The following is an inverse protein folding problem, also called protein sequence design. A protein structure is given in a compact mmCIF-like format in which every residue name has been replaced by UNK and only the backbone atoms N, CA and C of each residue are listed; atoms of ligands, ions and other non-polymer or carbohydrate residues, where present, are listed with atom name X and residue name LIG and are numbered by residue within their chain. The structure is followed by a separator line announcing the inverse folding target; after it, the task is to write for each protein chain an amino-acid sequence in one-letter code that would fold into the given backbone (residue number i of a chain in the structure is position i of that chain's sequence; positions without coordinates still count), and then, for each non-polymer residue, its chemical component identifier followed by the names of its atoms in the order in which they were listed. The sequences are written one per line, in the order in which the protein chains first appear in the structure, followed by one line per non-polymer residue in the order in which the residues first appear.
data_IF_686449791267
#
_entry.id   IF_686449791267
#
_cell.length_a   1.000
_cell.length_b   1.000
_cell.length_c   1.000
_cell.angle_alpha   90.00
_cell.angle_beta   90.00
_cell.angle_gamma   90.00
#
_symmetry.space_group_name_H-M   'P 1'
#
loop_
_entity.id
_entity.type
_entity.pdbx_description
1 polymer ?
#
# COMPACT_ATOMS: atom_id res chain seq x y z
N UNK A 1 23.37 6.13 14.51
CA UNK A 1 22.69 4.81 14.66
C UNK A 1 21.16 4.98 13.78
N UNK A 2 20.67 5.62 14.37
CA UNK A 2 19.32 5.97 13.62
C UNK A 2 19.13 6.27 12.48
N UNK A 3 19.78 7.08 11.79
CA UNK A 3 19.65 7.61 10.87
C UNK A 3 20.02 6.63 9.80
N UNK A 4 21.16 6.06 9.80
CA UNK A 4 21.91 4.74 9.77
C UNK A 4 20.64 3.50 9.35
N UNK A 5 19.76 3.21 10.32
CA UNK A 5 18.68 2.37 10.24
C UNK A 5 17.40 2.61 9.13
N UNK A 6 17.37 3.98 9.16
CA UNK A 6 16.52 4.58 8.08
C UNK A 6 16.96 4.52 7.14
N UNK A 7 18.24 4.86 6.62
CA UNK A 7 18.77 4.80 4.72
C UNK A 7 18.83 3.47 4.79
N UNK A 8 19.20 2.43 5.32
CA UNK A 8 18.85 0.92 5.15
C UNK A 8 17.63 0.00 4.81
N UNK A 9 16.50 1.15 5.89
CA UNK A 9 15.31 0.88 5.92
C UNK A 9 14.58 1.32 4.10
N UNK A 10 15.14 2.64 4.08
CA UNK A 10 14.69 3.09 2.95
C UNK A 10 15.15 2.28 1.50
N UNK A 11 16.58 1.82 1.60
CA UNK A 11 17.17 0.92 0.12
C UNK A 11 16.04 -0.13 0.09
N UNK A 12 15.62 -0.93 1.58
CA UNK A 12 14.99 -2.09 1.54
C UNK A 12 13.52 -1.67 0.91
N UNK A 13 13.00 -0.72 1.17
CA UNK A 13 11.85 0.08 0.52
C UNK A 13 11.99 -0.21 -1.06
N UNK A 14 12.52 0.31 -1.16
CA UNK A 14 13.17 0.67 -2.94
C UNK A 14 13.06 -0.78 -3.81
N UNK A 15 14.16 -1.94 -3.11
CA UNK A 15 13.48 -3.33 -3.93
C UNK A 15 12.50 -3.72 -3.55
N UNK A 16 11.61 -3.73 -2.27
CA UNK A 16 10.41 -4.39 -2.23
C UNK A 16 9.51 -3.51 -3.51
N UNK A 17 9.46 -2.26 -3.38
CA UNK A 17 8.76 -1.50 -4.26
C UNK A 17 8.61 -1.81 -5.73
N UNK A 18 9.88 -2.02 -6.56
CA UNK A 18 10.28 -2.53 -7.40
C UNK A 18 9.68 -4.35 -7.65
N UNK A 19 9.76 -5.00 -6.96
CA UNK A 19 9.39 -5.80 -7.03
C UNK A 19 8.14 -6.33 -6.89
N UNK A 20 7.39 -5.09 -6.30
CA UNK A 20 5.59 -5.39 -5.78
C UNK A 20 5.32 -4.79 -7.44
N UNK A 21 5.73 -3.68 -8.07
CA UNK A 21 5.80 -3.10 -9.00
C UNK A 21 5.17 -4.52 -10.41
N UNK A 22 6.26 -5.13 -9.93
CA UNK A 22 6.33 -6.67 -11.04
C UNK A 22 5.68 -7.54 -10.84
N UNK A 23 5.20 -7.87 -9.90
CA UNK A 23 4.27 -9.15 -9.04
C UNK A 23 2.76 -8.34 -9.76
N UNK A 24 2.99 -6.77 -9.51
CA UNK A 24 1.31 -6.47 -9.76
C UNK A 24 1.13 -6.35 -11.56
N UNK A 25 2.54 -6.40 -12.54
CA UNK A 25 2.37 -6.25 -14.07
C UNK A 25 2.43 -7.84 -14.79
N UNK A 26 2.16 -9.02 -13.84
CA UNK A 26 1.96 -10.14 -14.39
C UNK A 26 0.94 -11.01 -14.14
N UNK A 27 -0.29 -11.24 -14.94
CA UNK A 27 -1.11 -11.29 -14.41
C UNK A 27 -0.86 -12.84 -13.67
N UNK A 28 -2.15 -13.63 -12.83
CA UNK A 28 -2.13 -14.60 -12.23
C UNK A 28 -0.97 -15.43 -11.14
N UNK A 29 0.04 -14.41 -10.41
CA UNK A 29 0.57 -15.08 -9.46
C UNK A 29 0.18 -14.11 -8.05
N UNK A 30 -1.13 -14.49 -7.79
CA UNK A 30 -1.51 -13.87 -6.55
C UNK A 30 0.03 -14.14 -5.06
N UNK A 31 0.17 -15.20 -4.96
CA UNK A 31 1.09 -15.94 -3.84
C UNK A 31 2.16 -15.02 -3.91
N UNK A 32 2.44 -14.23 -4.81
CA UNK A 32 3.68 -13.31 -5.56
C UNK A 32 3.68 -12.38 -5.01
N UNK A 33 2.52 -11.55 -4.97
CA UNK A 33 1.49 -10.05 -5.28
C UNK A 33 1.29 -9.76 -3.69
N UNK A 34 1.07 -10.69 -3.18
CA UNK A 34 0.58 -10.97 -1.36
C UNK A 34 2.65 -11.14 -0.86
N UNK A 35 3.01 -11.78 -1.63
CA UNK A 35 4.11 -11.60 -0.47
C UNK A 35 5.41 -10.37 -0.52
N UNK A 36 5.25 -9.78 -1.71
CA UNK A 36 6.36 -8.19 -2.37
C UNK A 36 5.11 -7.46 -1.82
N UNK A 37 3.44 -7.26 -1.60
CA UNK A 37 2.65 -6.51 -0.78
C UNK A 37 3.26 -6.26 0.66
N UNK A 38 2.91 -7.84 1.13
CA UNK A 38 3.28 -7.59 2.73
C UNK A 38 4.93 -7.00 3.03
N UNK A 39 5.70 -7.60 2.01
CA UNK A 39 7.40 -7.10 1.98
C UNK A 39 7.48 -5.65 2.27
N UNK A 40 6.18 -5.31 1.15
CA UNK A 40 6.65 -3.56 0.99
C UNK A 40 5.99 -2.98 2.02
N UNK A 41 4.69 -3.46 2.54
CA UNK A 41 4.13 -2.89 3.69
C UNK A 41 4.74 -2.82 5.03
N UNK A 42 5.17 -4.28 4.98
CA UNK A 42 6.51 -4.24 6.49
C UNK A 42 6.95 -2.87 6.27
N UNK A 43 7.96 -2.52 4.98
CA UNK A 43 8.86 -1.35 4.86
C UNK A 43 8.37 0.03 5.21
N UNK A 44 7.30 0.38 4.70
CA UNK A 44 6.54 1.18 4.85
C UNK A 44 5.72 1.55 6.68
N UNK A 45 5.39 0.32 7.18
CA UNK A 45 5.36 0.84 8.44
C UNK A 45 6.45 0.97 9.56
N UNK A 46 7.80 0.25 9.00
CA UNK A 46 9.01 0.48 9.84
C UNK A 46 9.31 2.19 9.32
N UNK A 47 9.58 2.43 7.91
CA UNK A 47 9.97 3.77 8.34
C UNK A 47 8.80 4.86 8.83
N UNK A 48 7.81 4.28 8.79
CA UNK A 48 6.61 5.39 9.42
C UNK A 48 7.13 5.59 11.06
N UNK A 49 7.26 4.20 11.34
CA UNK A 49 7.49 4.01 12.99
C UNK A 49 8.66 4.57 13.34
N UNK A 50 9.65 4.83 12.36
CA UNK A 50 11.11 5.24 12.49
C UNK A 50 10.91 6.78 12.79
N UNK A 51 9.80 7.53 12.07
CA UNK A 51 9.63 8.90 12.17
C UNK A 51 8.82 9.04 13.37
N UNK A 52 8.07 8.11 13.50
CA UNK A 52 6.87 8.59 15.00
C UNK A 52 7.45 8.15 16.08
N UNK A 53 8.91 7.86 16.03
CA UNK A 53 9.90 7.51 17.30
C UNK A 53 10.70 8.28 17.18
N UNK A 54 11.51 9.16 16.18
CA UNK A 54 12.67 10.27 16.59
C UNK A 54 12.22 11.49 15.97
N UNK A 55 10.90 11.86 15.45
CA UNK A 55 10.53 12.92 14.95
C UNK A 55 8.88 13.48 15.11
N UNK A 56 8.65 13.05 16.01
CA UNK A 56 6.86 12.56 16.57
C UNK A 56 6.31 14.33 16.14
N UNK A 57 6.47 15.08 16.94
CA UNK A 57 5.76 16.61 16.58
C UNK A 57 5.89 16.91 15.60
N UNK A 58 6.61 17.30 14.94
CA UNK A 58 6.73 17.36 13.59
C UNK A 58 5.83 16.52 11.98
N UNK A 59 6.21 15.46 12.32
CA UNK A 59 6.24 14.23 11.27
C UNK A 59 4.43 13.66 11.59
N UNK A 60 4.02 13.71 13.06
CA UNK A 60 2.73 13.53 13.29
C UNK A 60 1.63 15.00 12.39
N UNK A 61 2.20 15.98 12.83
CA UNK A 61 1.51 17.14 12.19
C UNK A 61 1.26 17.24 10.78
N UNK A 62 2.47 16.76 10.09
CA UNK A 62 2.79 16.80 8.42
C UNK A 62 1.92 15.85 8.02
N UNK A 63 2.09 14.65 8.65
CA UNK A 63 1.13 12.94 8.05
C UNK A 63 -0.86 13.60 8.07
N UNK A 64 -1.06 13.75 9.02
CA UNK A 64 -2.27 14.55 9.61
C UNK A 64 -3.04 15.48 8.02
N UNK A 65 -1.94 16.25 7.35
CA UNK A 65 -2.14 17.32 6.62
C UNK A 65 -1.49 17.08 5.46
N UNK A 66 -1.27 15.85 4.97
CA UNK A 66 -0.46 15.46 3.64
C UNK A 66 -1.98 14.53 3.03
N UNK A 67 -2.47 13.96 2.53
CA UNK A 67 -3.51 13.22 1.86
C UNK A 67 -2.80 11.90 1.58
N UNK A 68 -1.39 11.81 1.21
CA UNK A 68 -0.30 10.73 1.05
C UNK A 68 -0.02 10.75 2.69
N UNK A 69 0.01 11.33 3.66
CA UNK A 69 0.78 11.01 4.77
C UNK A 69 -0.65 9.91 5.53
N UNK A 70 -2.14 10.68 5.44
CA UNK A 70 -3.23 10.14 5.86
C UNK A 70 -3.41 8.73 5.53
N UNK A 71 -2.54 7.26 4.32
CA UNK A 71 -2.43 6.62 3.82
C UNK A 71 -1.88 5.44 4.71
N UNK A 72 -1.01 5.96 5.11
CA UNK A 72 -0.27 5.52 6.13
C UNK A 72 -0.94 4.75 7.41
N UNK A 73 -1.86 5.93 8.00
CA UNK A 73 -3.12 5.64 8.94
C UNK A 73 -3.94 4.12 8.50
N UNK A 74 -3.93 3.58 7.34
CA UNK A 74 -4.66 2.53 6.83
C UNK A 74 -4.11 1.59 6.53
N UNK A 75 -2.48 1.64 5.82
CA UNK A 75 -1.56 1.12 5.21
C UNK A 75 -1.09 0.20 6.73
N UNK A 76 -1.27 0.65 7.79
CA UNK A 76 -0.70 -0.45 9.16
C UNK A 76 -2.05 -1.51 9.45
N UNK A 77 -3.37 -1.12 9.13
CA UNK A 77 -4.14 -1.99 8.86
C UNK A 77 -3.98 -2.97 7.99
N UNK A 78 -4.14 -2.65 6.48
CA UNK A 78 -3.64 -3.53 5.78
C UNK A 78 -2.78 -4.56 6.22
N UNK A 79 -1.15 -4.10 6.54
CA UNK A 79 -0.20 -4.66 6.89
C UNK A 79 -0.16 -5.60 8.02
N UNK A 80 -0.93 -5.01 9.05
CA UNK A 80 -1.24 -5.92 10.28
C UNK A 80 -2.79 -7.27 9.81
N UNK A 81 -3.43 -6.91 9.13
CA UNK A 81 -4.30 -7.50 8.39
C UNK A 81 -3.52 -9.40 7.35
N UNK A 82 -2.14 -8.79 6.71
CA UNK A 82 -1.59 -9.43 5.97
C UNK A 82 -0.64 -10.21 6.55
N UNK A 83 -0.55 -9.97 7.80
CA UNK A 83 0.02 -10.71 9.03
C UNK A 83 -0.47 -11.80 9.20
N UNK A 84 -1.72 -11.32 9.66
CA UNK A 84 -2.51 -12.39 10.63
C UNK A 84 -3.89 -13.34 10.58
N UNK A 85 -4.21 -12.24 8.86
CA UNK A 85 -5.19 -12.98 8.06
C UNK A 85 -4.88 -13.47 6.85
N UNK A 86 -4.58 -15.06 6.44
CA UNK A 86 -4.08 -14.95 5.04
C UNK A 86 -5.37 -15.16 4.33
N UNK A 87 -6.51 -14.79 4.59
CA UNK A 87 -7.89 -14.63 3.80
C UNK A 87 -8.20 -13.03 3.34
N UNK A 88 -6.84 -12.37 3.90
CA UNK A 88 -6.44 -11.42 3.18
C UNK A 88 -5.90 -11.67 1.67
N UNK A 89 -5.47 -12.58 1.13
CA UNK A 89 -5.33 -12.70 0.05
C UNK A 89 -6.50 -12.63 -1.05
N UNK A 90 -7.83 -12.63 -0.45
CA UNK A 90 -9.21 -12.11 -1.31
C UNK A 90 -9.52 -10.96 -1.15
N UNK A 91 -8.94 -9.68 -0.52
CA UNK A 91 -9.08 -8.88 -0.22
C UNK A 91 -8.91 -7.53 -1.14
N UNK A 92 -8.39 -8.05 -2.23
CA UNK A 92 -8.05 -7.37 -3.30
C UNK A 92 -9.32 -7.55 -4.30
N UNK A 93 -9.64 -6.77 -5.05
CA UNK A 93 -10.73 -6.69 -6.01
C UNK A 93 -9.70 -6.33 -7.85
N UNK A 94 -10.12 -7.82 -8.08
CA UNK A 94 -9.50 -7.81 -9.65
C UNK A 94 -10.56 -6.92 -10.56
N UNK A 95 -9.97 -5.88 -11.41
CA UNK A 95 -11.42 -4.92 -11.95
C UNK A 95 -10.68 -4.96 -13.51
N UNK A 96 -10.89 -5.61 -14.90
CA UNK A 96 -10.83 -5.18 -15.89
C UNK A 96 -11.62 -4.00 -16.21
N UNK A 97 -10.80 -3.37 -16.25
CA UNK A 97 -10.85 -1.61 -17.12
C UNK A 97 -10.59 -1.77 -18.57
N UNK A 98 -11.57 -1.32 -19.45
CA UNK A 98 -11.45 -1.31 -21.10
C UNK A 98 -10.42 0.10 -21.22
N UNK A 99 -9.08 -0.23 -22.13
CA UNK A 99 -8.55 0.94 -22.60
C UNK A 99 -8.29 0.83 -23.48
N UNK A 100 -8.86 0.12 -24.89
CA UNK A 100 -8.77 0.52 -25.86
C UNK A 100 -10.01 -0.61 -26.64
N UNK A 101 -10.37 -0.04 -27.60
CA UNK A 101 -11.23 -1.34 -28.92
C UNK A 101 -10.47 -0.98 -29.90
N UNK A 102 -9.71 -1.69 -30.63
CA UNK A 102 -9.60 -1.74 -31.83
C UNK A 102 -10.67 -2.39 -33.15
N UNK A 103 -10.82 -1.58 -33.87
CA UNK A 103 -12.05 -1.81 -34.92
C UNK A 103 -11.36 -3.10 -36.19
N UNK A 104 -10.18 -3.86 -35.46
CA UNK A 104 -9.26 -4.33 -36.66
C UNK A 104 -9.98 -5.80 -36.93
N UNK A 105 -10.96 -6.64 -36.25
CA UNK A 105 -11.20 -7.60 -36.16
C UNK A 105 -12.62 -7.89 -35.75
N UNK A 106 -13.82 -8.68 -36.63
CA UNK A 106 -14.84 -8.63 -35.62
C UNK A 106 -14.98 -10.09 -35.19
N UNK A 107 -14.99 -10.26 -33.79
CA UNK A 107 -15.36 -9.26 -32.63
C UNK A 107 -14.12 -8.69 -32.34
N UNK A 108 -14.50 -7.48 -31.60
CA UNK A 108 -13.44 -6.45 -31.38
C UNK A 108 -12.76 -6.83 -30.13
N UNK A 109 -11.17 -6.83 -30.10
CA UNK A 109 -10.54 -7.07 -29.07
C UNK A 109 -10.62 -6.02 -28.25
N UNK A 110 -10.71 -6.16 -27.13
CA UNK A 110 -10.41 -5.53 -25.91
C UNK A 110 -9.57 -5.83 -24.89
N UNK A 111 -8.39 -4.55 -24.56
CA UNK A 111 -7.44 -4.87 -23.98
C UNK A 111 -7.66 -4.23 -22.54
N UNK A 112 -7.98 -5.12 -21.74
CA UNK A 112 -8.52 -4.82 -20.51
C UNK A 112 -6.98 -5.01 -20.28
N UNK A 113 -7.10 -3.57 -18.63
CA UNK A 113 -5.80 -3.51 -17.37
C UNK A 113 -6.70 -4.19 -16.45
N UNK A 114 -5.67 -5.29 -15.25
CA UNK A 114 -5.83 -5.31 -14.68
C UNK A 114 -6.01 -4.69 -13.45
N UNK A 115 -6.66 -4.10 -12.55
CA UNK A 115 -6.49 -2.91 -11.48
C UNK A 115 -6.76 -4.07 -10.43
N UNK A 116 -5.99 -3.94 -9.39
CA UNK A 116 -6.02 -4.57 -8.05
C UNK A 116 -5.99 -3.01 -7.23
N UNK A 117 -7.16 -3.96 -6.19
CA UNK A 117 -8.13 -2.75 -5.72
C UNK A 117 -8.04 -3.16 -4.03
N UNK A 118 -8.10 -2.41 -3.05
CA UNK A 118 -8.46 -2.64 -1.42
C UNK A 118 -10.25 -3.19 -1.73
N UNK A 119 -10.27 -4.17 -1.10
CA UNK A 119 -11.62 -4.26 -0.57
C UNK A 119 -12.13 -3.87 0.46
N UNK A 120 -13.42 -4.20 -0.09
CA UNK A 120 -14.87 -3.01 1.40
C UNK A 120 -14.55 -4.72 2.32
N UNK A 121 -13.88 -3.96 3.63
CA UNK A 121 -13.89 -4.99 4.99
C UNK A 121 -14.69 -4.11 5.61
N UNK A 122 -16.15 -3.76 5.74
CA UNK A 122 -17.01 -3.74 6.54
C UNK A 122 -17.72 -4.05 6.89
N UNK A 123 -18.15 -5.28 6.62
CA UNK A 123 -18.85 -6.35 7.07
C UNK A 123 -17.06 -7.17 7.76
N UNK A 124 -15.94 -7.30 8.36
CA UNK A 124 -15.05 -7.95 8.98
C UNK A 124 -14.90 -7.70 10.21
N UNK A 125 -15.25 -8.40 11.47
CA UNK A 125 -15.40 -7.81 12.67
C UNK A 125 -13.47 -7.99 12.84
N UNK A 126 -13.20 -6.76 13.54
CA UNK A 126 -12.00 -6.48 14.44
C UNK A 126 -12.00 -6.54 16.04
N UNK A 127 -10.92 -6.51 16.95
CA UNK A 127 -10.93 -6.49 18.35
C UNK A 127 -10.95 -4.99 18.46
N UNK A 128 -12.17 -4.57 19.46
CA UNK A 128 -12.52 -3.11 19.42
C UNK A 128 -11.30 -1.85 19.45
N UNK A 129 -10.16 -3.00 20.34
CA UNK A 129 -8.45 -1.99 20.50
C UNK A 129 -8.53 -1.67 18.98
N UNK A 130 -8.16 -2.52 18.05
CA UNK A 130 -8.45 -1.92 16.78
C UNK A 130 -9.12 -1.15 15.80
N UNK A 131 -10.61 -1.16 16.10
CA UNK A 131 -11.74 -0.03 15.37
C UNK A 131 -10.82 1.56 14.55
N UNK A 132 -10.19 1.78 15.45
CA UNK A 132 -9.34 2.97 14.86
C UNK A 132 -8.83 2.81 13.69
N UNK A 133 -8.09 1.39 13.49
CA UNK A 133 -7.66 1.01 12.24
C UNK A 133 -8.74 0.93 11.27
N UNK A 134 -9.43 -0.19 11.53
CA UNK A 134 -9.86 0.27 10.31
C UNK A 134 -10.72 0.98 9.90
N UNK A 135 -11.36 1.88 10.71
CA UNK A 135 -11.82 3.07 10.38
C UNK A 135 -10.88 3.74 9.11
N UNK A 136 -9.64 3.75 10.01
CA UNK A 136 -8.53 4.61 8.78
C UNK A 136 -8.65 3.62 7.26
N UNK A 137 -8.48 2.19 7.39
CA UNK A 137 -8.56 1.77 6.15
C UNK A 137 -9.92 2.02 5.34
N UNK A 138 -10.81 2.28 6.43
CA UNK A 138 -11.93 2.37 5.37
C UNK A 138 -12.17 3.50 5.07
N UNK A 139 -11.89 4.87 4.98
CA UNK A 139 -11.86 5.86 5.09
C UNK A 139 -10.55 6.33 3.69
N UNK A 140 -9.21 5.81 4.35
CA UNK A 140 -8.61 6.07 3.31
C UNK A 140 -7.57 4.83 2.20
N UNK A 141 -8.40 4.16 2.43
CA UNK A 141 -7.95 2.59 1.27
C UNK A 141 -8.87 2.14 0.59
N UNK A 142 -9.85 1.87 1.39
CA UNK A 142 -11.20 0.94 0.52
C UNK A 142 -11.62 1.51 -0.72
N UNK A 143 -11.53 0.51 -1.59
CA UNK A 143 -12.10 0.67 -2.93
C UNK A 143 -10.87 1.59 -3.66
N UNK A 144 -9.55 1.99 -3.50
CA UNK A 144 -9.14 2.56 -4.36
C UNK A 144 -7.71 1.78 -4.63
N UNK A 145 -7.04 1.69 -5.64
CA UNK A 145 -6.31 1.17 -6.51
C UNK A 145 -4.77 0.85 -5.33
N UNK A 146 -4.27 -0.67 -4.97
CA UNK A 146 -3.40 -0.61 -4.19
C UNK A 146 -1.87 -0.18 -4.70
N UNK A 147 -1.52 -0.40 -5.70
CA UNK A 147 -0.20 -0.07 -6.32
C UNK A 147 -0.41 1.44 -6.07
N UNK A 148 -1.07 2.09 -6.77
CA UNK A 148 -1.24 3.80 -6.54
C UNK A 148 -1.49 4.66 -5.18
N UNK A 149 -1.85 3.98 -4.10
CA UNK A 149 -1.86 4.34 -2.47
C UNK A 149 -1.15 3.91 -2.23
N UNK A 150 -0.10 3.13 -2.63
CA UNK A 150 1.28 2.47 -1.74
C UNK A 150 1.99 3.76 -2.51
N UNK A 151 2.31 4.09 -4.05
CA UNK A 151 3.83 4.98 -4.16
C UNK A 151 3.40 6.46 -3.66
N UNK A 152 1.87 6.82 -3.56
CA UNK A 152 1.84 7.76 -2.68
C UNK A 152 2.01 8.10 -1.39
N UNK A 153 1.91 7.17 -0.71
CA UNK A 153 2.18 6.96 0.81
C UNK A 153 3.85 6.62 0.82
N UNK A 154 4.60 6.02 -0.59
CA UNK A 154 6.40 6.12 -0.33
C UNK A 154 6.55 7.17 -0.56
N UNK A 155 5.95 8.07 -1.73
CA UNK A 155 6.65 9.43 -2.19
C UNK A 155 6.50 10.06 -1.01
N UNK A 156 5.64 10.09 0.19
CA UNK A 156 5.43 11.27 1.18
C UNK A 156 6.44 10.77 2.56
N UNK A 157 7.24 9.15 2.74
CA UNK A 157 7.94 8.98 3.35
C UNK A 157 9.36 8.95 2.50
N UNK A 158 9.71 9.08 1.35
CA UNK A 158 11.12 9.68 0.86
C UNK A 158 11.46 11.41 1.02
N UNK A 159 10.10 11.68 0.45
CA UNK A 159 10.16 12.55 1.05
C UNK A 159 10.32 13.28 2.48
N UNK A 160 9.94 13.15 3.09
CA UNK A 160 10.34 12.95 5.06
C UNK A 160 11.86 12.51 5.05
N UNK A 161 12.18 11.48 4.66
CA UNK A 161 13.48 11.11 4.68
C UNK A 161 14.45 12.49 4.52
N UNK A 162 14.35 12.98 3.24
CA UNK A 162 15.43 14.41 2.55
C UNK A 162 15.70 14.71 3.73
N UNK A 163 14.85 14.51 4.64
CA UNK A 163 15.25 15.71 5.92
C UNK A 163 16.46 15.35 6.80
N UNK A 164 17.38 14.03 6.43
CA UNK A 164 18.40 13.60 7.04
C UNK A 164 19.29 12.78 6.43
N UNK A 165 19.35 13.30 4.91
CA UNK A 165 20.67 13.17 4.03
C UNK A 165 21.74 13.70 4.33
#
# INVERSE_FOLDING_TARGET
MAVERLRRTEYALKFAHERLIRAFSVPNDENKMYATLGETLLWVVAINDWHMEFNKGDYSHRQKQDTRGNLLFGLRHAYNMVKHNMNFIELHKTEAVPQFTFPVFEPPVTLCLIKVLWKDIRNISCERRYENQKQNYIEYLQGKEVLETINQAIDFLLEENEKYE
#
